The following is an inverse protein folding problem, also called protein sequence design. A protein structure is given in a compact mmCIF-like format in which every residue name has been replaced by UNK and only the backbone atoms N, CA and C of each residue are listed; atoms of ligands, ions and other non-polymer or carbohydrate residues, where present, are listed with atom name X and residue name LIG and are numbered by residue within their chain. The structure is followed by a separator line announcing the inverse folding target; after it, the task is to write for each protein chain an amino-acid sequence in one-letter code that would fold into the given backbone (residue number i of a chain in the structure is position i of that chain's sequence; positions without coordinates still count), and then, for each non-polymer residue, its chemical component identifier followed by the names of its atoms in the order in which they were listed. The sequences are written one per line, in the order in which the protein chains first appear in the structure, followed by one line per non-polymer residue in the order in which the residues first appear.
data_IF_153044792981
#
_entry.id   IF_153044792981
#
_cell.length_a   1.000
_cell.length_b   1.000
_cell.length_c   1.000
_cell.angle_alpha   90.00
_cell.angle_beta   90.00
_cell.angle_gamma   90.00
#
_symmetry.space_group_name_H-M   'P 1'
#
loop_
_entity.id
_entity.type
_entity.pdbx_description
1 polymer ?
#
# COMPACT_ATOMS: atom_id res chain seq x y z
N UNK A 1 66.98 -4.84 -20.15
CA UNK A 1 66.60 -4.56 -19.19
C UNK A 1 65.67 -3.77 -18.58
N UNK A 2 66.04 -2.51 -18.75
CA UNK A 2 65.27 -1.39 -17.58
C UNK A 2 64.05 -1.12 -18.71
N UNK A 3 63.75 -1.35 -19.70
CA UNK A 3 62.44 -0.86 -20.64
C UNK A 3 61.93 -1.73 -20.46
N UNK A 4 61.65 -2.79 -20.66
CA UNK A 4 60.64 -4.09 -20.25
C UNK A 4 60.07 -3.87 -18.69
N UNK A 5 61.02 -3.14 -17.54
CA UNK A 5 60.30 -3.39 -16.47
C UNK A 5 59.47 -1.90 -16.08
N UNK A 6 59.46 -0.26 -17.24
CA UNK A 6 58.72 0.50 -17.11
C UNK A 6 57.73 0.30 -17.87
N UNK A 7 57.98 -0.30 -19.06
CA UNK A 7 56.83 -1.24 -19.23
C UNK A 7 55.28 -1.44 -18.76
N UNK A 8 55.94 -2.71 -18.14
CA UNK A 8 55.18 -3.33 -17.01
C UNK A 8 54.82 -2.31 -15.79
N UNK A 9 55.35 -1.20 -15.29
CA UNK A 9 54.79 -0.69 -14.35
C UNK A 9 54.20 0.56 -14.94
N UNK A 10 54.20 1.07 -16.37
CA UNK A 10 53.07 1.77 -17.07
C UNK A 10 51.82 1.12 -17.03
N UNK A 11 51.96 -0.23 -17.40
CA UNK A 11 50.98 -1.20 -17.77
C UNK A 11 49.92 -1.09 -16.60
N UNK A 12 50.42 -1.61 -15.12
CA UNK A 12 49.92 -1.32 -13.73
C UNK A 12 49.07 -0.54 -13.46
N UNK A 13 49.99 0.76 -13.55
CA UNK A 13 49.42 2.14 -13.41
C UNK A 13 48.41 2.55 -13.92
N UNK A 14 47.99 2.36 -15.50
CA UNK A 14 46.62 2.44 -16.38
C UNK A 14 45.84 1.57 -15.43
N UNK A 15 46.07 0.63 -14.85
CA UNK A 15 45.19 -0.07 -14.51
C UNK A 15 44.42 0.04 -13.02
N UNK A 16 45.22 0.79 -12.31
CA UNK A 16 44.86 1.43 -11.15
C UNK A 16 44.12 2.62 -11.55
N UNK A 17 44.53 2.99 -12.13
CA UNK A 17 44.23 4.61 -12.85
C UNK A 17 42.65 4.13 -13.10
N UNK A 18 42.35 3.53 -13.87
CA UNK A 18 41.16 3.14 -14.93
C UNK A 18 40.02 2.37 -13.91
N UNK A 19 40.20 1.07 -12.56
CA UNK A 19 39.65 1.31 -11.56
C UNK A 19 39.43 2.15 -11.02
N UNK A 20 40.38 2.63 -10.37
CA UNK A 20 39.84 4.32 -9.57
C UNK A 20 39.02 5.15 -10.21
N UNK A 21 38.87 5.46 -10.96
CA UNK A 21 38.19 5.87 -11.93
C UNK A 21 36.55 5.51 -12.41
N UNK A 22 36.56 4.43 -12.47
CA UNK A 22 35.34 3.46 -11.97
C UNK A 22 34.84 3.32 -11.24
N UNK A 23 35.32 3.30 -9.74
CA UNK A 23 34.62 3.21 -8.65
C UNK A 23 34.59 4.91 -8.53
N UNK A 24 35.01 6.14 -8.44
CA UNK A 24 34.81 7.20 -8.65
C UNK A 24 33.69 7.54 -9.13
N UNK A 25 32.96 7.10 -10.16
CA UNK A 25 31.94 7.36 -11.17
C UNK A 25 30.87 6.68 -10.36
N UNK A 26 31.12 4.92 -10.32
CA UNK A 26 29.79 4.68 -9.08
C UNK A 26 29.71 5.48 -7.87
N UNK A 27 30.77 5.45 -7.26
CA UNK A 27 30.03 6.45 -6.10
C UNK A 27 29.84 8.02 -6.15
N UNK A 28 30.14 8.26 -7.55
CA UNK A 28 29.63 9.82 -7.83
C UNK A 28 27.91 9.66 -7.90
N UNK A 29 27.37 8.66 -8.89
CA UNK A 29 25.95 7.90 -9.17
C UNK A 29 25.43 7.85 -8.30
N UNK A 30 26.41 6.70 -7.56
CA UNK A 30 25.45 6.65 -6.23
C UNK A 30 24.98 7.78 -5.31
N UNK A 31 25.90 8.67 -4.88
CA UNK A 31 25.91 9.87 -4.47
C UNK A 31 24.56 10.68 -4.93
N UNK A 32 24.88 10.99 -6.41
CA UNK A 32 23.38 11.40 -6.82
C UNK A 32 22.64 11.21 -6.84
N UNK A 33 22.30 10.29 -7.21
CA UNK A 33 21.14 9.34 -6.96
C UNK A 33 20.56 9.13 -5.13
N UNK A 34 21.41 9.05 -4.10
CA UNK A 34 21.17 9.19 -3.16
C UNK A 34 20.52 10.74 -2.51
N UNK A 35 21.33 11.82 -3.59
CA UNK A 35 21.11 13.27 -3.44
C UNK A 35 19.32 13.44 -3.54
N UNK A 36 18.94 12.43 -4.93
CA UNK A 36 17.96 12.85 -5.74
C UNK A 36 16.64 12.05 -5.39
N UNK A 37 16.61 11.39 -4.50
CA UNK A 37 16.17 10.32 -3.76
C UNK A 37 15.32 10.75 -2.71
N UNK A 38 15.99 12.04 -1.49
CA UNK A 38 15.11 12.26 -0.68
C UNK A 38 14.92 13.68 -0.57
N UNK A 39 14.67 14.26 -0.76
CA UNK A 39 13.82 15.22 -0.19
C UNK A 39 12.34 15.02 0.24
N UNK A 40 11.70 14.24 0.95
CA UNK A 40 10.53 13.93 1.19
C UNK A 40 9.98 14.91 1.14
N UNK A 41 8.93 15.42 0.43
CA UNK A 41 8.19 16.72 -0.43
C UNK A 41 6.87 16.36 1.16
N UNK A 42 7.05 17.13 2.21
CA UNK A 42 5.92 17.11 3.28
C UNK A 42 5.23 18.31 3.17
N UNK A 43 3.74 18.15 2.98
CA UNK A 43 2.47 19.16 2.63
C UNK A 43 1.87 19.56 3.95
N UNK A 44 2.42 20.30 4.37
CA UNK A 44 1.34 21.32 5.30
C UNK A 44 0.05 21.45 4.84
N UNK A 45 -0.81 20.81 5.58
CA UNK A 45 -2.04 20.94 5.14
C UNK A 45 -2.81 22.73 6.43
N UNK A 46 -3.96 23.18 5.99
CA UNK A 46 -4.33 24.18 6.63
C UNK A 46 -4.03 24.09 7.98
N UNK A 47 -4.67 22.56 8.33
CA UNK A 47 -4.67 22.94 9.85
C UNK A 47 -3.41 22.12 10.00
N UNK A 48 -2.25 22.38 9.71
CA UNK A 48 -0.62 22.26 10.23
C UNK A 48 -0.57 20.83 10.51
N UNK A 49 -1.33 20.05 9.08
CA UNK A 49 -0.56 18.66 9.21
C UNK A 49 0.32 18.28 8.16
N UNK A 50 1.57 17.38 8.83
CA UNK A 50 2.65 17.25 7.51
C UNK A 50 1.82 15.34 6.51
N UNK A 51 1.49 16.16 5.40
CA UNK A 51 0.86 14.87 4.63
C UNK A 51 1.94 14.29 3.91
N UNK A 52 1.90 12.64 3.09
CA UNK A 52 2.56 12.82 2.27
C UNK A 52 1.42 11.61 1.54
N UNK A 53 1.43 11.46 0.64
CA UNK A 53 0.78 10.55 -0.52
C UNK A 53 1.84 9.95 -1.55
N UNK A 54 1.36 8.54 -1.36
CA UNK A 54 2.30 7.46 -1.92
C UNK A 54 0.95 7.09 -2.71
N UNK A 55 0.90 7.24 -4.53
CA UNK A 55 0.02 6.41 -5.16
C UNK A 55 0.97 5.74 -6.27
N UNK A 56 0.91 4.54 -5.98
CA UNK A 56 1.72 3.38 -7.35
C UNK A 56 0.99 3.45 -8.21
N UNK A 57 0.04 4.08 -8.77
CA UNK A 57 -0.52 4.13 -10.11
C UNK A 57 -0.14 5.42 -10.88
N UNK A 58 0.80 6.18 -10.15
CA UNK A 58 1.37 7.33 -11.23
C UNK A 58 2.73 6.80 -11.12
N UNK A 59 3.54 7.38 -11.48
CA UNK A 59 5.02 7.51 -11.81
C UNK A 59 6.17 8.53 -11.18
N UNK A 60 4.76 9.44 -10.04
CA UNK A 60 5.64 10.64 -9.45
C UNK A 60 4.84 10.96 -8.48
N UNK A 61 5.34 11.51 -7.68
CA UNK A 61 4.84 11.38 -5.64
C UNK A 61 3.73 12.45 -6.19
N UNK A 62 2.64 12.45 -5.58
CA UNK A 62 1.32 13.06 -5.34
C UNK A 62 1.62 14.46 -4.45
N UNK A 63 1.58 15.57 -5.06
CA UNK A 63 2.11 16.57 -4.42
C UNK A 63 1.03 17.90 -3.95
N UNK A 64 -0.72 17.36 -3.89
CA UNK A 64 -1.39 17.53 -3.10
C UNK A 64 -2.68 16.54 -3.47
N UNK A 65 -3.87 16.68 -2.23
CA UNK A 65 -4.71 15.71 -2.20
C UNK A 65 -5.92 16.54 -3.83
N UNK A 66 -5.17 17.76 -4.17
CA UNK A 66 -6.37 17.91 -5.46
C UNK A 66 -6.02 17.07 -6.32
N UNK A 67 -4.46 16.71 -6.44
CA UNK A 67 -3.61 16.12 -7.83
C UNK A 67 -3.99 14.21 -7.43
N UNK A 68 -4.62 13.80 -6.78
CA UNK A 68 -5.08 12.57 -6.70
C UNK A 68 -6.24 11.95 -7.31
N UNK A 69 -6.20 11.45 -8.59
CA UNK A 69 -6.91 11.23 -9.80
C UNK A 69 -8.33 10.26 -9.28
N UNK A 70 -7.82 9.05 -8.21
CA UNK A 70 -9.14 8.53 -7.73
C UNK A 70 -9.64 8.99 -6.77
N UNK A 71 -11.04 9.06 -6.44
CA UNK A 71 -11.78 10.07 -6.11
C UNK A 71 -12.60 9.51 -4.96
N UNK A 72 -12.39 8.31 -4.68
CA UNK A 72 -12.73 7.37 -3.87
C UNK A 72 -11.45 7.42 -2.94
N UNK A 73 -10.45 6.78 -3.35
CA UNK A 73 -8.82 7.20 -2.53
C UNK A 73 -8.75 8.82 -2.12
N UNK A 74 -9.07 9.73 -2.95
CA UNK A 74 -9.55 11.05 -2.53
C UNK A 74 -9.90 11.39 -1.26
N UNK A 75 -11.24 11.15 -1.38
CA UNK A 75 -12.44 10.88 -0.58
C UNK A 75 -11.79 10.53 0.98
N UNK A 76 -11.24 9.19 0.85
CA UNK A 76 -10.91 8.50 1.75
C UNK A 76 -9.70 9.44 2.43
N UNK A 77 -8.51 10.24 1.51
CA UNK A 77 -7.73 10.81 2.06
C UNK A 77 -8.08 12.27 3.29
N UNK A 78 -8.92 12.67 2.51
CA UNK A 78 -9.67 13.82 2.87
C UNK A 78 -10.66 13.80 3.94
N UNK A 79 -11.15 12.27 3.94
CA UNK A 79 -11.79 12.07 5.25
C UNK A 79 -11.52 11.67 6.48
N UNK A 80 -10.34 11.15 6.61
CA UNK A 80 -9.38 10.95 7.50
C UNK A 80 -8.19 11.92 7.81
N UNK A 81 -8.30 12.63 7.23
CA UNK A 81 -7.62 14.02 7.24
C UNK A 81 -8.41 14.98 7.82
N UNK A 82 -9.60 15.58 7.80
CA UNK A 82 -10.53 16.01 8.62
C UNK A 82 -11.09 15.09 10.11
N UNK A 83 -10.81 13.72 9.94
CA UNK A 83 -11.30 13.28 11.36
C UNK A 83 -10.07 13.56 12.27
N UNK A 84 -8.92 13.16 11.88
CA UNK A 84 -7.86 13.41 12.87
C UNK A 84 -7.48 14.83 13.35
N UNK A 85 -8.03 15.90 12.03
CA UNK A 85 -8.07 17.15 12.81
C UNK A 85 -9.12 17.57 13.55
N UNK A 86 -10.30 16.97 13.44
CA UNK A 86 -11.20 17.62 14.10
C UNK A 86 -11.02 16.67 16.08
N UNK A 87 -10.29 15.48 16.36
CA UNK A 87 -9.89 15.19 17.32
C UNK A 87 -8.92 15.80 17.85
N UNK A 88 -7.92 16.61 17.37
CA UNK A 88 -6.55 17.31 17.30
C UNK A 88 -7.11 19.26 17.32
N UNK A 89 -7.91 19.46 17.33
CA UNK A 89 -8.20 20.88 16.62
C UNK A 89 -7.43 21.73 17.70
N UNK A 90 -7.31 21.70 18.86
CA UNK A 90 -6.56 22.83 19.65
C UNK A 90 -4.86 22.44 19.52
N UNK A 91 -4.16 22.27 19.05
CA UNK A 91 -2.94 22.36 18.56
C UNK A 91 -2.71 22.43 16.67
N UNK A 92 -2.06 23.52 16.26
CA UNK A 92 -1.46 24.06 15.33
C UNK A 92 -0.15 23.14 14.77
N UNK A 93 0.32 22.21 14.67
CA UNK A 93 1.61 21.71 14.31
C UNK A 93 2.84 22.08 13.61
N UNK A 94 2.57 23.06 12.42
CA UNK A 94 3.08 23.81 11.82
C UNK A 94 3.66 24.84 11.90
N UNK A 95 3.58 25.44 12.76
CA UNK A 95 3.89 27.01 13.34
C UNK A 95 5.35 26.52 14.31
N UNK A 96 6.04 26.81 13.92
CA UNK A 96 7.77 26.29 14.59
C UNK A 96 7.87 27.05 15.99
N UNK A 97 9.08 26.83 16.62
CA UNK A 97 9.96 27.14 17.46
C UNK A 97 9.53 26.61 19.21
N UNK A 98 8.57 25.82 19.49
CA UNK A 98 7.96 25.57 20.86
C UNK A 98 9.37 24.28 20.93
N UNK A 99 9.67 24.30 22.26
CA UNK A 99 10.52 22.74 22.88
C UNK A 99 10.20 21.53 23.07
N UNK A 100 8.33 21.21 23.23
CA UNK A 100 7.47 20.67 23.14
C UNK A 100 6.92 20.25 21.56
N UNK A 101 7.51 20.44 20.38
CA UNK A 101 6.49 20.58 19.06
C UNK A 101 5.30 19.83 18.78
N UNK A 102 4.06 19.40 19.09
CA UNK A 102 3.17 18.61 18.65
C UNK A 102 3.21 18.10 16.99
N UNK A 103 3.78 16.99 16.93
CA UNK A 103 3.63 16.45 15.41
C UNK A 103 2.77 15.53 14.65
N UNK A 104 1.78 15.72 13.72
CA UNK A 104 1.38 15.20 12.98
C UNK A 104 1.77 14.52 11.58
N UNK A 105 1.77 13.65 11.30
CA UNK A 105 2.88 12.62 10.27
C UNK A 105 1.72 12.07 9.82
N UNK A 106 0.79 12.41 8.37
CA UNK A 106 0.30 11.49 8.32
C UNK A 106 0.50 10.93 6.69
N UNK A 107 0.82 9.90 6.58
CA UNK A 107 1.44 8.73 5.43
C UNK A 107 -0.52 8.49 4.80
N UNK A 108 -0.34 8.71 3.43
CA UNK A 108 -1.15 7.99 2.94
C UNK A 108 -1.06 6.85 1.50
N UNK A 109 -0.81 5.95 1.73
CA UNK A 109 -0.49 5.09 0.53
C UNK A 109 -1.78 4.29 -0.39
N UNK A 110 -1.84 4.09 -1.46
CA UNK A 110 -2.38 3.37 -2.30
C UNK A 110 -1.90 2.22 -3.48
N UNK A 111 -2.24 1.15 -3.09
CA UNK A 111 -2.17 -0.22 -4.00
C UNK A 111 -2.95 -0.35 -4.66
N UNK A 112 -3.21 -0.37 -6.11
CA UNK A 112 -3.44 -0.71 -6.93
C UNK A 112 -4.01 -2.31 -7.22
N UNK A 113 -4.83 -3.18 -7.94
CA UNK A 113 -4.95 -4.39 -8.33
C UNK A 113 -3.65 -4.32 -8.56
N UNK A 114 -3.52 -4.15 -9.90
CA UNK A 114 -2.90 -3.90 -11.23
C UNK A 114 -1.76 -2.83 -11.16
N UNK A 115 -0.64 -3.27 -11.26
CA UNK A 115 0.52 -2.14 -11.57
C UNK A 115 0.77 -1.51 -12.86
N UNK A 116 0.76 -0.13 -13.04
CA UNK A 116 0.79 0.19 -14.47
C UNK A 116 2.42 -0.22 -15.27
N UNK A 117 3.05 -0.85 -14.96
CA UNK A 117 4.52 -1.57 -15.16
C UNK A 117 4.98 -2.65 -14.35
N UNK A 118 6.21 -2.98 -14.97
CA UNK A 118 6.57 -4.35 -14.29
C UNK A 118 8.03 -3.62 -13.10
N UNK A 119 7.70 -2.31 -12.92
CA UNK A 119 8.34 -1.74 -12.16
C UNK A 119 8.50 -2.85 -10.31
N UNK A 120 9.42 -2.57 -9.72
CA UNK A 120 9.35 -3.58 -8.66
C UNK A 120 8.50 -2.51 -7.48
N UNK A 121 7.87 -2.55 -6.85
CA UNK A 121 6.76 -1.89 -5.38
C UNK A 121 7.86 -0.99 -4.79
N UNK A 122 7.67 0.42 -4.46
CA UNK A 122 8.34 0.85 -3.61
C UNK A 122 7.63 0.56 -2.24
N UNK A 123 8.77 -0.55 -1.27
CA UNK A 123 8.24 -0.77 0.19
C UNK A 123 7.21 0.25 1.01
N UNK A 124 6.41 -0.34 1.33
CA UNK A 124 5.38 0.67 2.30
C UNK A 124 6.42 0.82 3.55
N UNK A 125 6.23 2.54 3.47
CA UNK A 125 6.56 3.39 4.56
C UNK A 125 6.60 2.45 6.00
N UNK A 126 7.48 2.32 6.82
CA UNK A 126 7.32 1.73 8.42
C UNK A 126 7.40 2.76 8.90
N UNK A 127 6.44 3.06 9.91
CA UNK A 127 6.54 3.60 11.65
C UNK A 127 8.05 3.80 12.39
N UNK A 128 8.23 5.03 12.15
CA UNK A 128 9.56 5.53 13.38
C UNK A 128 9.47 4.13 14.23
N UNK A 129 10.60 3.56 14.77
CA UNK A 129 10.58 2.40 15.38
C UNK A 129 11.17 3.07 16.83
N UNK A 130 12.02 4.07 16.95
CA UNK A 130 12.66 4.71 18.20
C UNK A 130 12.05 5.85 18.57
N UNK A 131 10.37 5.75 18.77
CA UNK A 131 10.70 7.07 19.66
C UNK A 131 9.97 6.55 20.89
N UNK A 132 11.17 7.36 21.99
CA UNK A 132 10.15 7.13 23.06
C UNK A 132 8.66 7.82 24.03
N UNK A 133 8.16 7.00 24.55
CA UNK A 133 7.14 7.61 25.22
C UNK A 133 5.21 7.67 24.13
N UNK A 134 5.38 6.50 23.35
CA UNK A 134 4.68 6.44 22.71
C UNK A 134 3.50 5.45 23.60
N UNK A 135 1.95 5.95 23.77
CA UNK A 135 1.05 5.65 24.54
C UNK A 135 -0.26 4.84 24.44
N UNK A 136 -0.37 4.93 22.60
CA UNK A 136 -0.48 3.55 21.74
C UNK A 136 0.26 3.41 20.32
N UNK A 137 0.05 2.24 20.29
CA UNK A 137 0.97 1.56 19.12
C UNK A 137 -0.54 0.78 18.50
N UNK A 138 -1.43 0.86 17.07
CA UNK A 138 -1.72 -0.15 16.12
C UNK A 138 -0.87 -0.54 15.15
N UNK A 139 -1.25 -2.11 15.21
CA UNK A 139 -0.60 -2.60 13.87
C UNK A 139 -1.48 -3.13 13.08
N UNK A 140 -2.21 -2.99 12.00
CA UNK A 140 -3.20 -3.63 11.47
C UNK A 140 -2.54 -3.53 9.77
N UNK A 141 -3.64 -4.13 8.70
CA UNK A 141 -3.07 -4.02 7.52
C UNK A 141 -3.41 -2.80 6.60
N UNK A 142 -4.43 -2.10 7.28
CA UNK A 142 -5.63 -1.00 6.66
C UNK A 142 -4.75 0.28 7.31
N UNK A 143 -4.26 0.39 8.42
CA UNK A 143 -3.31 1.61 9.46
C UNK A 143 -2.58 0.97 10.27
N UNK A 144 -1.10 1.36 10.35
CA UNK A 144 -0.27 1.71 11.03
C UNK A 144 -0.38 3.16 11.99
N UNK A 145 -0.26 3.10 13.23
CA UNK A 145 -0.43 4.28 13.83
C UNK A 145 0.59 4.32 15.89
N UNK A 146 1.31 5.44 15.62
CA UNK A 146 1.86 5.54 16.97
C UNK A 146 1.30 6.74 17.21
N UNK A 147 0.81 6.99 18.27
CA UNK A 147 0.05 8.22 19.35
C UNK A 147 1.02 8.74 20.61
N UNK A 148 1.47 9.61 20.79
CA UNK A 148 1.47 9.77 22.18
C UNK A 148 0.70 11.03 22.83
N UNK A 149 0.03 10.35 23.61
CA UNK A 149 -0.99 11.25 24.32
C UNK A 149 -0.22 12.25 25.31
N UNK A 150 -0.67 13.61 24.89
CA UNK A 150 0.07 14.41 26.27
C UNK A 150 -0.74 15.79 25.57
N UNK A 151 0.22 16.69 26.72
CA UNK A 151 -0.39 18.05 26.22
C UNK A 151 0.54 18.84 24.66
N UNK A 152 1.09 17.59 24.20
CA UNK A 152 1.58 18.03 22.83
C UNK A 152 1.71 17.00 22.41
N UNK A 153 0.60 16.51 21.74
CA UNK A 153 0.31 15.17 20.95
C UNK A 153 1.33 14.91 19.91
N UNK A 154 1.74 13.57 19.33
CA UNK A 154 2.60 13.28 18.49
C UNK A 154 1.65 11.99 18.06
N UNK A 155 1.48 12.38 16.83
CA UNK A 155 1.07 11.15 15.49
C UNK A 155 2.08 10.73 14.32
N UNK A 156 2.03 9.58 14.74
CA UNK A 156 2.63 9.29 13.07
C UNK A 156 1.62 7.99 12.62
N UNK A 157 0.90 8.01 11.21
CA UNK A 157 -0.02 6.97 11.04
C UNK A 157 0.41 6.78 9.54
N UNK A 158 0.42 5.87 9.00
CA UNK A 158 0.30 4.97 7.87
C UNK A 158 -0.60 4.13 7.38
N UNK A 159 -1.23 4.90 6.69
CA UNK A 159 -3.06 4.54 6.24
C UNK A 159 -2.69 3.86 4.46
N UNK A 160 -3.49 2.45 4.36
CA UNK A 160 -3.06 1.91 3.28
C UNK A 160 -4.49 1.64 2.62
N UNK A 161 -4.66 2.16 1.11
CA UNK A 161 -5.92 1.71 0.60
C UNK A 161 -4.83 0.78 -0.72
N UNK A 162 -5.22 -0.41 0.05
CA UNK A 162 -5.05 -1.70 -0.81
C UNK A 162 -6.14 -2.82 -1.51
N UNK A 163 -6.56 -2.84 -2.81
CA UNK A 163 -7.43 -3.57 -3.32
C UNK A 163 -7.29 -4.84 -3.05
N UNK A 164 -5.91 -5.37 -3.24
CA UNK A 164 -6.12 -6.84 -2.94
C UNK A 164 -6.69 -7.10 -1.11
N UNK A 165 -6.30 -6.15 -0.11
CA UNK A 165 -6.89 -6.23 0.67
C UNK A 165 -8.38 -6.38 0.98
N UNK A 166 -9.19 -5.31 -0.10
CA UNK A 166 -10.26 -5.20 -0.18
C UNK A 166 -10.75 -6.63 -0.36
N UNK A 167 -10.18 -7.59 -1.54
CA UNK A 167 -10.62 -8.13 -1.83
C UNK A 167 -10.78 -9.58 -0.83
N UNK A 168 -9.49 -9.54 -0.23
CA UNK A 168 -9.59 -10.57 0.84
C UNK A 168 -9.60 -10.48 1.87
N UNK A 169 -10.69 -9.11 2.19
CA UNK A 169 -11.51 -8.87 3.20
C UNK A 169 -13.25 -9.62 2.98
N UNK A 170 -13.18 -9.45 1.41
CA UNK A 170 -14.41 -9.85 1.14
C UNK A 170 -14.28 -11.70 0.83
N UNK A 171 -13.53 -12.01 0.73
CA UNK A 171 -13.11 -14.12 0.86
C UNK A 171 -13.25 -14.46 2.07
N UNK A 172 -12.34 -13.07 2.93
CA UNK A 172 -12.84 -13.83 4.60
C UNK A 172 -14.32 -13.17 5.30
N UNK A 173 -14.88 -12.48 4.96
CA UNK A 173 -16.55 -12.60 5.01
C UNK A 173 -17.56 -13.43 4.41
N UNK A 174 -16.77 -13.75 3.09
CA UNK A 174 -17.65 -15.02 2.72
C UNK A 174 -17.67 -16.29 3.17
N UNK A 175 -16.87 -16.71 4.86
CA UNK A 175 -16.35 -17.76 5.25
C UNK A 175 -15.28 -18.43 5.01
N UNK A 176 -14.62 -18.18 3.92
CA UNK A 176 -13.77 -19.00 3.08
C UNK A 176 -12.07 -18.66 3.65
N UNK A 177 -11.21 -19.68 4.10
CA UNK A 177 -10.17 -19.53 5.17
C UNK A 177 -8.77 -19.36 3.86
N UNK A 178 -8.48 -17.96 3.20
CA UNK A 178 -7.22 -18.21 2.16
C UNK A 178 -6.24 -18.69 3.55
N UNK A 179 -5.28 -19.25 3.15
CA UNK A 179 -3.57 -19.40 3.25
C UNK A 179 -2.85 -17.63 3.77
N UNK A 180 -3.04 -16.98 4.33
CA UNK A 180 -2.46 -15.88 4.30
C UNK A 180 -0.76 -16.04 4.28
N UNK A 181 0.00 -16.68 3.35
CA UNK A 181 0.81 -16.87 3.43
C UNK A 181 1.74 -16.00 2.46
N UNK A 182 1.41 -14.50 2.06
CA UNK A 182 2.21 -13.96 1.15
C UNK A 182 1.44 -12.37 1.74
N UNK A 183 2.17 -11.68 1.45
CA UNK A 183 2.28 -9.93 1.59
C UNK A 183 1.24 -9.69 0.21
N UNK A 184 0.14 -8.94 0.30
CA UNK A 184 -0.82 -8.56 -0.17
C UNK A 184 -0.50 -7.22 -1.47
N UNK A 185 0.62 -7.52 -2.42
CA UNK A 185 0.92 -6.60 -3.32
C UNK A 185 0.34 -6.42 -4.48
N UNK A 186 -0.01 -5.59 -4.82
CA UNK A 186 -0.46 -5.47 -6.27
C UNK A 186 0.02 -6.55 -7.05
N UNK A 187 -0.61 -6.63 -8.39
CA UNK A 187 -0.21 -7.68 -9.60
C UNK A 187 0.43 -7.15 -10.50
N UNK A 188 1.80 -7.67 -11.47
CA UNK A 188 2.05 -7.39 -13.15
C UNK A 188 0.75 -7.33 -13.59
N UNK A 189 0.46 -6.43 -14.34
CA UNK A 189 -0.25 -6.85 -15.54
C UNK A 189 0.14 -7.82 -16.30
N UNK A 190 1.07 -8.37 -16.53
CA UNK A 190 0.91 -10.04 -17.44
C UNK A 190 0.38 -10.66 -16.30
N UNK A 191 0.94 -10.99 -15.19
CA UNK A 191 0.29 -11.91 -13.91
C UNK A 191 -1.59 -11.95 -13.81
N UNK A 192 -1.60 -10.56 -13.74
CA UNK A 192 -3.29 -10.69 -14.02
C UNK A 192 -3.53 -11.23 -15.47
N UNK A 193 -3.38 -11.03 -16.10
CA UNK A 193 -3.74 -11.40 -17.62
C UNK A 193 -3.75 -12.63 -17.51
N UNK A 194 -2.75 -13.71 -17.47
CA UNK A 194 -2.33 -14.88 -17.19
C UNK A 194 -3.33 -15.82 -16.24
N UNK A 195 -3.48 -15.11 -14.90
CA UNK A 195 -5.14 -15.36 -14.07
C UNK A 195 -5.99 -15.42 -14.65
N UNK A 196 -6.34 -14.30 -15.16
CA UNK A 196 -7.76 -14.19 -15.87
C UNK A 196 -7.92 -15.35 -17.11
N UNK A 197 -7.03 -15.50 -17.64
CA UNK A 197 -6.83 -16.48 -19.05
C UNK A 197 -7.20 -17.99 -18.55
N UNK A 198 -6.30 -18.12 -17.32
CA UNK A 198 -6.49 -19.55 -16.44
C UNK A 198 -7.79 -19.93 -15.83
N UNK A 199 -8.94 -18.47 -15.14
CA UNK A 199 -10.23 -18.81 -14.36
C UNK A 199 -10.97 -18.75 -15.62
N UNK A 200 -10.93 -18.17 -17.05
CA UNK A 200 -11.63 -18.49 -18.53
C UNK A 200 -11.50 -20.05 -19.28
N UNK A 201 -10.34 -20.40 -19.37
CA UNK A 201 -10.63 -21.85 -19.44
C UNK A 201 -10.95 -22.49 -19.14
N UNK A 202 -11.14 -22.53 -17.62
CA UNK A 202 -10.98 -23.27 -16.46
C UNK A 202 -12.71 -23.47 -15.91
N UNK A 203 -13.16 -22.57 -15.82
CA UNK A 203 -14.41 -22.43 -15.66
C UNK A 203 -15.79 -21.70 -16.50
N UNK A 204 -15.05 -20.95 -17.51
CA UNK A 204 -16.00 -20.16 -18.20
C UNK A 204 -16.01 -21.07 -19.84
N UNK A 205 -15.16 -21.38 -20.21
CA UNK A 205 -14.94 -22.29 -20.89
C UNK A 205 -15.11 -23.62 -21.03
N UNK A 206 -15.52 -24.09 -19.85
CA UNK A 206 -15.16 -25.68 -19.33
C UNK A 206 -16.03 -26.01 -19.98
N UNK A 207 -15.80 -27.25 -21.38
CA UNK A 207 -17.05 -28.50 -21.71
C UNK A 207 -17.27 -29.53 -20.00
N UNK A 208 -18.65 -30.03 -19.80
CA UNK A 208 -18.92 -30.34 -18.72
C UNK A 208 -17.89 -32.21 -19.01
N UNK A 209 -17.68 -32.45 -20.29
CA UNK A 209 -17.37 -33.97 -20.56
C UNK A 209 -15.53 -34.02 -20.41
N UNK A 210 -14.48 -32.90 -19.85
CA UNK A 210 -13.39 -33.09 -19.62
C UNK A 210 -12.78 -34.40 -18.41
N UNK A 211 -12.40 -35.00 -18.99
CA UNK A 211 -11.92 -36.50 -18.13
C UNK A 211 -10.64 -35.90 -17.36
N UNK A 212 -10.17 -34.87 -17.86
CA UNK A 212 -8.42 -34.61 -16.94
C UNK A 212 -8.85 -33.78 -15.63
N UNK A 213 -7.95 -34.41 -14.69
CA UNK A 213 -8.00 -33.63 -13.43
C UNK A 213 -7.23 -32.47 -13.65
N UNK A 214 -7.43 -31.58 -13.98
CA UNK A 214 -6.91 -29.90 -13.47
C UNK A 214 -6.45 -29.66 -12.02
N UNK A 215 -5.21 -29.34 -11.72
CA UNK A 215 -4.88 -28.81 -10.52
C UNK A 215 -6.46 -27.68 -10.09
N UNK A 216 -6.98 -27.83 -8.87
CA UNK A 216 -7.96 -27.00 -8.80
C UNK A 216 -7.72 -25.66 -8.38
N UNK A 217 -8.58 -24.96 -9.72
CA UNK A 217 -8.07 -23.80 -10.00
C UNK A 217 -7.67 -22.96 -8.42
N UNK A 218 -7.95 -22.98 -7.28
CA UNK A 218 -7.63 -22.45 -6.00
C UNK A 218 -6.12 -22.58 -6.06
N UNK A 219 -5.38 -23.64 -7.02
CA UNK A 219 -4.08 -23.75 -6.52
C UNK A 219 -3.45 -22.72 -7.32
N UNK A 220 -3.76 -22.51 -8.09
CA UNK A 220 -3.12 -21.66 -9.19
C UNK A 220 -2.94 -19.97 -9.14
N UNK A 221 -4.60 -19.63 -8.57
CA UNK A 221 -5.05 -17.95 -8.56
C UNK A 221 -5.01 -18.19 -6.81
N UNK A 222 -4.53 -17.18 -6.66
CA UNK A 222 -4.89 -16.59 -5.18
C UNK A 222 -6.38 -16.26 -4.84
N UNK A 223 -6.68 -16.75 -3.71
CA UNK A 223 -7.99 -16.91 -3.21
C UNK A 223 -8.58 -14.86 -3.39
N UNK A 224 -8.16 -14.15 -3.34
CA UNK A 224 -8.78 -12.79 -3.18
C UNK A 224 -9.05 -12.50 -4.61
N UNK A 225 -7.80 -12.77 -5.34
CA UNK A 225 -8.48 -12.35 -6.86
C UNK A 225 -9.04 -13.55 -7.85
N UNK A 226 -9.32 -15.01 -6.87
CA UNK A 226 -10.41 -15.56 -7.79
C UNK A 226 -11.68 -15.18 -7.42
N UNK A 227 -11.91 -14.83 -5.90
CA UNK A 227 -13.06 -14.13 -5.53
C UNK A 227 -13.44 -13.12 -6.54
N UNK A 228 -12.68 -12.15 -6.64
CA UNK A 228 -13.05 -11.29 -7.49
C UNK A 228 -13.59 -11.70 -8.93
N UNK A 229 -13.12 -12.88 -9.66
CA UNK A 229 -13.01 -13.71 -10.62
C UNK A 229 -14.47 -14.34 -11.01
N UNK A 230 -14.99 -14.79 -9.37
CA UNK A 230 -16.33 -15.46 -9.35
C UNK A 230 -17.46 -14.64 -9.52
N UNK A 231 -17.13 -12.98 -8.81
CA UNK A 231 -18.08 -12.02 -8.56
C UNK A 231 -18.15 -11.12 -10.01
N UNK A 232 -17.22 -11.58 -11.20
CA UNK A 232 -17.27 -10.42 -11.95
C UNK A 232 -17.79 -10.85 -13.15
N UNK A 233 -18.92 -10.56 -14.02
CA UNK A 233 -19.93 -10.86 -15.57
C UNK A 233 -19.03 -11.73 -15.87
N UNK A 234 -19.10 -13.32 -16.49
CA UNK A 234 -18.87 -14.41 -16.65
C UNK A 234 -18.91 -13.95 -18.79
N UNK A 235 -18.35 -13.62 -19.06
CA UNK A 235 -18.69 -13.38 -20.39
C UNK A 235 -17.14 -13.47 -21.55
N UNK A 236 -17.62 -14.08 -22.69
CA UNK A 236 -16.54 -14.38 -23.82
C UNK A 236 -16.20 -13.37 -24.98
N UNK A 237 -17.27 -12.60 -24.32
CA UNK A 237 -16.87 -11.43 -25.64
C UNK A 237 -15.85 -10.69 -25.00
N UNK A 238 -14.53 -10.76 -25.44
CA UNK A 238 -13.36 -9.58 -25.55
C UNK A 238 -12.67 -10.80 -24.64
N UNK A 239 -11.46 -10.12 -23.60
CA UNK A 239 -10.73 -10.64 -22.89
C UNK A 239 -11.40 -10.53 -21.32
N UNK A 240 -11.21 -11.73 -20.66
CA UNK A 240 -12.22 -11.81 -19.19
C UNK A 240 -11.25 -10.77 -18.79
N UNK A 241 -9.93 -10.82 -18.40
CA UNK A 241 -9.46 -9.43 -17.78
C UNK A 241 -9.96 -8.34 -17.51
N UNK A 242 -10.64 -7.58 -18.76
CA UNK A 242 -10.88 -6.08 -18.72
C UNK A 242 -12.39 -6.30 -17.80
N UNK A 243 -13.02 -6.89 -17.98
CA UNK A 243 -14.11 -7.50 -17.25
C UNK A 243 -14.39 -7.52 -15.86
N UNK A 244 -12.72 -7.99 -15.25
CA UNK A 244 -12.30 -7.94 -14.08
C UNK A 244 -12.10 -6.76 -13.18
N UNK A 245 -11.11 -6.75 -14.46
CA UNK A 245 -10.91 -4.52 -14.17
C UNK A 245 -11.93 -4.02 -13.80
N UNK A 246 -13.41 -4.10 -14.32
CA UNK A 246 -14.83 -3.02 -14.50
C UNK A 246 -15.37 -3.61 -13.10
N UNK A 247 -14.96 -5.07 -12.70
CA UNK A 247 -15.15 -5.41 -11.15
C UNK A 247 -15.03 -4.74 -10.24
N UNK A 248 -13.87 -4.93 -10.04
CA UNK A 248 -12.74 -4.39 -9.12
C UNK A 248 -12.90 -2.79 -9.07
N UNK A 249 -13.31 -2.41 -9.95
CA UNK A 249 -13.82 -0.58 -9.87
C UNK A 249 -14.74 -0.80 -9.15
N UNK A 250 -15.57 -0.98 -9.46
CA UNK A 250 -17.10 -1.30 -8.58
C UNK A 250 -17.14 -1.99 -6.73
N UNK A 251 -16.23 -2.56 -6.73
CA UNK A 251 -15.64 -3.37 -5.47
C UNK A 251 -15.48 -1.85 -4.92
N UNK A 252 -14.33 -1.20 -5.40
CA UNK A 252 -14.00 -0.26 -4.70
C UNK A 252 -14.77 0.72 -4.44
N UNK A 253 -15.50 1.18 -5.21
CA UNK A 253 -16.74 2.21 -5.35
C UNK A 253 -17.67 1.55 -4.31
N UNK A 254 -18.01 0.71 -3.99
CA UNK A 254 -18.78 0.20 -2.99
C UNK A 254 -18.36 0.06 -1.67
N UNK A 255 -17.23 -0.20 -1.35
CA UNK A 255 -16.44 -0.78 -0.51
C UNK A 255 -16.16 0.58 0.24
N UNK A 256 -15.28 1.92 -0.63
CA UNK A 256 -15.26 2.93 -0.28
C UNK A 256 -15.36 3.58 1.22
N UNK A 257 -16.76 3.55 1.69
CA UNK A 257 -17.36 4.27 2.79
C UNK A 257 -16.84 3.17 3.45
N UNK A 258 -17.18 1.60 3.84
CA UNK A 258 -17.15 1.30 4.57
C UNK A 258 -15.48 0.49 5.09
N UNK A 259 -14.56 1.20 4.10
CA UNK A 259 -13.05 1.07 4.78
C UNK A 259 -12.71 2.06 5.10
N UNK A 260 -13.21 3.44 4.84
CA UNK A 260 -13.36 4.94 5.24
C UNK A 260 -13.29 4.81 6.85
N UNK A 261 -14.77 4.27 7.37
CA UNK A 261 -15.25 3.76 8.30
C UNK A 261 -14.69 3.06 9.59
N UNK A 262 -14.61 1.56 8.70
CA UNK A 262 -13.08 0.98 9.30
C UNK A 262 -11.64 1.54 9.82
N UNK A 263 -11.25 2.16 9.44
CA UNK A 263 -9.76 2.81 9.47
C UNK A 263 -10.11 4.11 10.81
N UNK A 264 -11.08 4.90 10.35
CA UNK A 264 -11.47 5.69 11.50
C UNK A 264 -11.70 5.05 12.80
N UNK A 265 -12.23 3.86 12.39
CA UNK A 265 -12.95 3.24 13.68
C UNK A 265 -11.67 2.22 14.22
N UNK A 266 -10.93 2.14 13.79
CA UNK A 266 -9.56 1.79 14.34
C UNK A 266 -8.31 3.17 15.35
N UNK A 267 -8.22 3.90 14.50
CA UNK A 267 -8.10 5.33 14.87
C UNK A 267 -8.62 5.66 16.70
N UNK A 268 -9.91 4.88 16.25
CA UNK A 268 -10.43 5.24 17.70
C UNK A 268 -10.05 4.66 18.93
N UNK A 269 -9.92 3.29 18.39
CA UNK A 269 -9.15 2.48 19.28
C UNK A 269 -8.11 2.63 20.30
N UNK A 270 -6.91 3.88 19.54
CA UNK A 270 -5.86 4.61 19.40
C UNK A 270 -6.47 5.67 20.46
N UNK A 271 -7.42 6.04 20.83
CA UNK A 271 -7.89 7.35 21.82
C UNK A 271 -8.80 6.61 22.98
N UNK A 272 -9.74 5.23 22.89
CA UNK A 272 -10.19 4.47 23.76
C UNK A 272 -10.02 3.66 24.26
N UNK A 273 -8.96 2.79 23.91
CA UNK A 273 -8.92 1.22 24.26
C UNK A 273 -8.06 1.33 26.10
N UNK A 274 -7.62 2.44 26.18
CA UNK A 274 -6.59 2.64 27.32
C UNK A 274 -5.35 1.49 27.09
N UNK A 275 -5.36 0.60 25.70
CA UNK A 275 -4.10 -0.34 25.47
C UNK A 275 -2.91 0.58 25.12
N UNK A 276 -1.74 0.15 24.90
CA UNK A 276 -0.30 0.71 24.88
C UNK A 276 -0.12 0.00 23.17
N UNK A 277 -0.39 -1.31 22.88
CA UNK A 277 -0.29 -1.99 22.18
C UNK A 277 -1.57 -2.79 21.54
N UNK A 278 -1.83 -2.73 20.47
CA UNK A 278 -3.07 -2.74 19.42
C UNK A 278 -2.97 -3.51 17.87
N UNK A 279 -3.08 -5.04 17.62
CA UNK A 279 -3.55 -5.18 16.72
C UNK A 279 -3.98 -6.11 15.97
N UNK A 280 -4.47 -6.19 14.92
CA UNK A 280 -5.31 -6.52 14.25
C UNK A 280 -4.68 -7.68 13.02
N UNK A 281 -4.85 -8.42 12.57
CA UNK A 281 -4.47 -9.36 11.50
C UNK A 281 -5.14 -9.27 9.86
N UNK A 282 -6.69 -9.53 10.62
CA UNK A 282 -7.79 -9.21 9.46
C UNK A 282 -8.98 -8.68 9.77
N UNK A 283 -9.86 -8.89 8.62
CA UNK A 283 -11.59 -8.42 9.06
C UNK A 283 -12.13 -8.50 10.16
N UNK A 284 -12.05 -10.05 10.55
CA UNK A 284 -12.81 -10.62 11.23
C UNK A 284 -12.30 -10.71 12.73
N UNK A 285 -10.78 -9.68 12.85
CA UNK A 285 -10.66 -9.82 14.31
C UNK A 285 -11.43 -8.22 15.16
N UNK A 286 -12.25 -7.88 14.18
CA UNK A 286 -12.93 -6.22 13.94
C UNK A 286 -14.41 -6.10 14.86
N UNK A 287 -15.26 -7.31 14.81
CA UNK A 287 -16.93 -8.11 15.03
C UNK A 287 -16.81 -7.08 15.78
N UNK A 288 -15.94 -6.89 17.17
CA UNK A 288 -16.46 -6.22 18.34
C UNK A 288 -16.41 -4.55 18.38
N UNK A 289 -15.99 -4.29 17.12
CA UNK A 289 -15.71 -2.83 17.39
C UNK A 289 -16.17 -2.21 15.77
N UNK A 290 -16.76 -3.24 14.71
CA UNK A 290 -17.18 -2.31 13.96
C UNK A 290 -17.95 -3.60 13.16
N UNK A 291 -19.52 -2.56 12.54
CA UNK A 291 -20.24 -3.74 12.08
C UNK A 291 -19.80 -4.40 10.68
N UNK A 292 -19.13 -5.31 10.36
CA UNK A 292 -18.45 -6.18 9.29
C UNK A 292 -19.78 -6.40 8.21
N UNK A 293 -20.95 -5.84 8.39
CA UNK A 293 -22.23 -5.86 7.36
C UNK A 293 -22.30 -4.69 6.27
N UNK A 294 -21.69 -3.51 6.95
CA UNK A 294 -21.52 -2.10 6.13
C UNK A 294 -20.32 -2.32 5.26
N UNK A 295 -19.51 -3.15 5.41
CA UNK A 295 -18.48 -3.45 4.66
C UNK A 295 -18.27 -4.47 3.71
N UNK A 296 -19.24 -5.23 3.96
CA UNK A 296 -19.48 -6.74 3.03
C UNK A 296 -20.14 -6.39 1.33
N UNK A 297 -19.88 -6.83 0.61
CA UNK A 297 -20.27 -6.58 -0.71
C UNK A 297 -21.16 -8.08 -0.87
N UNK A 298 -22.36 -8.05 -1.41
CA UNK A 298 -22.84 -9.07 -1.63
C UNK A 298 -23.21 -9.51 -3.11
N UNK A 299 -22.54 -8.61 -4.42
CA UNK A 299 -23.17 -8.33 -5.09
C UNK A 299 -22.24 -7.29 -6.30
N UNK A 300 -21.96 -7.65 -7.13
CA UNK A 300 -21.00 -6.71 -8.49
C UNK A 300 -21.93 -6.34 -9.34
N UNK A 301 -23.40 -7.23 -9.51
CA UNK A 301 -23.88 -6.84 -10.73
C UNK A 301 -25.40 -7.17 -10.38
#
# INVERSE_FOLDING_TARGET
MAKQFLEKIKAKLRYVVTIGLSVLTVFVIYKVFRTTQATEVWMCNPNGYAIRIIDDSVTSEVRSIKAVNDPYFKSFITSLTNYISAKFSKTKPCQGNSREESRINLIFVRLPLVTSGDEPLTPLPGLPTSRSNITCRLDSPWVQLAIRRSSSPIIDAVFVWNERQFLLDQVLLSGQRPSLTQPLIPLSNRLFQQYAADYAGSEIMRSPSGENPQPSISKRIPADVLWLFRHSWQSTRGPFSNIAQSAMRKTVEQSANGYTNLTKTLVDQCFTSGKTEIRYKNVLDLQQIFSLDQYRINQLY
#
